data_IF_355748769450
#
_entry.id   IF_355748769450
#
_cell.length_a   1.000
_cell.length_b   1.000
_cell.length_c   1.000
_cell.angle_alpha   90.00
_cell.angle_beta   90.00
_cell.angle_gamma   90.00
#
_symmetry.space_group_name_H-M   'P 1'
#
loop_
_entity.id
_entity.type
_entity.pdbx_description
1 polymer ?
#
# COMPACT_ATOMS: atom_id res chain seq x y z
N UNK A 1 10.61 9.91 -12.95
CA UNK A 1 11.61 11.05 -13.11
C UNK A 1 10.56 11.19 -14.98
N UNK A 2 10.38 12.60 -15.19
CA UNK A 2 9.96 13.08 -16.26
C UNK A 2 10.99 14.25 -16.81
N UNK A 3 10.07 13.92 -18.41
CA UNK A 3 11.52 14.40 -19.28
C UNK A 3 12.17 16.12 -19.13
N UNK A 4 11.85 16.75 -18.21
CA UNK A 4 12.32 17.35 -17.51
C UNK A 4 13.61 17.74 -16.50
N UNK A 5 13.52 16.20 -16.12
CA UNK A 5 14.03 16.01 -15.12
C UNK A 5 13.63 15.79 -13.81
N UNK A 6 12.14 16.49 -13.58
CA UNK A 6 11.42 16.16 -12.51
C UNK A 6 11.35 15.18 -11.88
N UNK A 7 11.86 14.94 -10.17
CA UNK A 7 11.51 14.06 -9.38
C UNK A 7 10.28 14.01 -8.35
N UNK A 8 9.34 12.61 -8.30
CA UNK A 8 9.22 12.94 -7.46
C UNK A 8 8.77 11.53 -6.53
N UNK A 9 9.01 12.09 -5.07
CA UNK A 9 9.57 10.60 -4.66
C UNK A 9 11.22 10.88 -4.29
N UNK A 10 11.40 9.73 -3.24
CA UNK A 10 12.54 9.25 -2.71
C UNK A 10 13.25 7.93 -2.50
N UNK A 11 13.90 7.02 -3.43
CA UNK A 11 14.09 5.59 -2.55
C UNK A 11 14.69 5.54 -1.62
N UNK A 12 15.79 6.12 -1.20
CA UNK A 12 17.17 6.36 -0.22
C UNK A 12 17.45 7.46 -0.02
N UNK A 13 17.18 8.80 -0.62
CA UNK A 13 18.28 10.12 -0.39
C UNK A 13 19.32 10.30 -0.73
N UNK A 14 20.28 9.77 -1.24
CA UNK A 14 21.45 9.44 -1.60
C UNK A 14 21.82 9.10 -3.26
N UNK A 15 23.29 8.29 -2.98
CA UNK A 15 24.08 8.13 -3.87
C UNK A 15 22.84 7.28 -4.88
N UNK A 16 22.25 6.47 -4.07
CA UNK A 16 21.06 5.85 -4.80
C UNK A 16 20.22 6.30 -6.05
N UNK A 17 19.71 7.28 -5.96
CA UNK A 17 18.40 8.41 -6.43
C UNK A 17 19.34 9.07 -7.35
N UNK A 18 20.78 9.13 -7.41
CA UNK A 18 22.02 9.31 -8.82
C UNK A 18 22.38 8.71 -9.25
N UNK A 19 22.56 7.67 -9.14
CA UNK A 19 23.11 6.54 -10.14
C UNK A 19 21.25 6.09 -10.85
N UNK A 20 20.23 6.31 -10.52
CA UNK A 20 18.80 5.79 -10.86
C UNK A 20 18.52 7.32 -11.59
N UNK A 21 18.98 8.29 -11.44
CA UNK A 21 19.15 9.35 -12.37
C UNK A 21 20.03 9.28 -13.59
N UNK A 22 21.23 8.98 -13.46
CA UNK A 22 22.18 8.78 -14.76
C UNK A 22 21.57 7.99 -15.62
N UNK A 23 20.82 6.83 -15.38
CA UNK A 23 20.50 5.39 -16.14
C UNK A 23 19.23 6.05 -17.12
N UNK A 24 19.00 7.42 -16.76
CA UNK A 24 17.56 7.78 -17.58
C UNK A 24 17.11 7.76 -18.90
N UNK A 25 18.89 8.33 -19.70
CA UNK A 25 19.28 8.45 -21.02
C UNK A 25 18.82 7.10 -21.79
N UNK A 26 19.33 6.18 -20.72
CA UNK A 26 20.18 5.01 -21.43
C UNK A 26 18.54 3.95 -21.30
N UNK A 27 17.52 4.40 -20.09
CA UNK A 27 16.80 3.12 -20.16
C UNK A 27 15.23 4.20 -21.29
N UNK A 28 14.94 5.62 -21.70
CA UNK A 28 14.33 5.68 -22.45
C UNK A 28 14.54 5.25 -23.83
N UNK A 29 15.91 5.81 -23.96
CA UNK A 29 16.39 5.38 -25.33
C UNK A 29 16.06 4.10 -25.83
N UNK A 30 16.60 2.84 -25.00
CA UNK A 30 16.58 1.69 -25.50
C UNK A 30 15.37 1.11 -25.05
N UNK A 31 14.23 2.01 -24.21
CA UNK A 31 13.02 1.33 -23.65
C UNK A 31 12.63 -0.26 -22.83
N UNK A 32 13.92 -0.26 -22.67
CA UNK A 32 13.85 -1.55 -21.45
C UNK A 32 14.16 -1.21 -19.86
N UNK A 33 13.15 -1.95 -19.84
CA UNK A 33 13.03 -2.10 -17.71
C UNK A 33 14.34 -2.96 -17.82
N UNK A 34 15.26 -2.62 -16.27
CA UNK A 34 15.85 -2.95 -15.54
C UNK A 34 15.96 -2.87 -13.90
N UNK A 35 16.36 -4.20 -13.25
CA UNK A 35 16.91 -3.94 -12.27
C UNK A 35 17.88 -3.66 -11.88
N UNK A 36 18.51 -2.66 -10.81
CA UNK A 36 19.76 -2.19 -10.63
C UNK A 36 20.10 -2.50 -8.90
N UNK A 37 20.65 -3.23 -8.46
CA UNK A 37 21.01 -4.24 -7.29
C UNK A 37 22.45 -2.95 -6.85
N UNK A 38 21.86 -2.68 -5.43
CA UNK A 38 23.22 -2.28 -4.54
C UNK A 38 23.42 -2.94 -2.77
N UNK A 39 24.68 -3.19 -2.64
CA UNK A 39 25.22 -3.37 -1.98
C UNK A 39 25.18 -2.54 -0.79
N UNK A 40 24.70 -2.13 0.16
CA UNK A 40 25.27 -1.13 1.35
C UNK A 40 26.23 -1.68 2.01
N UNK A 41 27.42 -1.64 1.62
CA UNK A 41 28.67 -2.36 2.29
C UNK A 41 29.11 -1.47 3.48
N UNK A 42 29.76 -1.72 4.35
CA UNK A 42 30.74 -0.51 5.68
C UNK A 42 31.31 -0.14 5.08
N UNK A 43 32.31 -0.71 4.28
CA UNK A 43 33.62 -0.04 3.07
C UNK A 43 33.01 1.11 2.29
N UNK A 44 31.89 1.01 1.44
CA UNK A 44 30.85 2.18 1.08
C UNK A 44 30.62 2.97 1.58
N UNK A 45 29.99 2.78 3.08
CA UNK A 45 29.12 3.53 3.75
C UNK A 45 29.81 4.98 4.44
N UNK A 46 31.29 5.02 4.59
CA UNK A 46 32.21 5.91 4.97
C UNK A 46 32.20 6.94 3.75
N UNK A 47 31.95 6.14 2.16
CA UNK A 47 31.56 7.66 1.32
C UNK A 47 30.58 7.84 1.11
N UNK A 48 29.41 7.23 1.82
CA UNK A 48 27.98 7.54 1.23
C UNK A 48 27.13 8.28 2.39
N UNK A 49 27.97 8.53 3.23
CA UNK A 49 27.18 9.86 4.17
C UNK A 49 25.41 8.77 4.42
N UNK A 50 25.72 7.52 4.62
CA UNK A 50 24.35 6.92 4.71
C UNK A 50 24.38 6.16 5.54
N UNK A 51 23.36 5.51 6.80
CA UNK A 51 24.22 5.03 8.04
C UNK A 51 23.55 3.05 8.21
N UNK A 52 23.34 3.48 7.30
CA UNK A 52 22.32 1.62 7.77
C UNK A 52 22.71 0.61 6.16
N UNK A 53 23.37 -0.67 6.90
CA UNK A 53 23.74 -1.34 6.06
C UNK A 53 22.41 -2.20 4.99
N UNK A 54 23.02 -3.41 3.82
CA UNK A 54 22.13 -4.34 3.77
C UNK A 54 22.07 -4.43 1.82
N UNK A 55 21.01 -4.84 1.48
CA UNK A 55 20.98 -4.62 -0.31
C UNK A 55 19.66 -4.29 -0.11
N UNK A 56 19.98 -3.56 -1.87
CA UNK A 56 18.46 -3.09 -2.21
C UNK A 56 18.55 -3.59 -4.09
N UNK A 57 17.01 -3.77 -4.60
CA UNK A 57 17.17 -4.22 -5.81
C UNK A 57 16.03 -2.89 -6.11
N UNK A 58 16.73 -2.14 -7.62
CA UNK A 58 15.34 -1.21 -7.42
C UNK A 58 14.98 -1.34 -9.29
N UNK A 59 13.33 -2.11 -9.44
CA UNK A 59 13.05 -1.84 -11.03
C UNK A 59 12.61 -0.27 -11.33
N UNK A 60 13.70 -0.24 -12.39
CA UNK A 60 13.56 0.95 -13.18
C UNK A 60 12.91 0.84 -14.41
N UNK A 61 11.85 1.45 -14.90
CA UNK A 61 10.70 1.05 -15.64
C UNK A 61 10.82 2.30 -16.86
N UNK A 62 10.43 2.26 -17.99
CA UNK A 62 10.25 3.82 -18.87
C UNK A 62 8.83 3.61 -19.62
N UNK A 63 8.46 4.67 -18.51
CA UNK A 63 6.58 5.12 -18.98
C UNK A 63 6.63 6.01 -20.51
N UNK A 64 6.42 5.07 -21.45
CA UNK A 64 6.04 5.95 -22.59
C UNK A 64 4.62 6.24 -23.24
N UNK A 65 4.30 6.87 -24.17
CA UNK A 65 3.26 7.67 -24.73
C UNK A 65 2.30 6.51 -25.61
N UNK A 66 3.22 5.09 -25.87
CA UNK A 66 2.85 4.02 -27.41
C UNK A 66 2.84 2.63 -25.64
N UNK A 67 2.51 3.15 -24.99
CA UNK A 67 2.33 1.73 -24.10
C UNK A 67 1.12 2.28 -23.48
N UNK A 68 -0.01 2.11 -24.38
CA UNK A 68 -1.56 2.37 -24.18
C UNK A 68 -1.82 1.29 -22.85
N UNK A 69 -1.52 -0.09 -22.51
CA UNK A 69 -1.38 -0.76 -21.97
C UNK A 69 -1.22 -0.64 -20.39
N UNK A 70 -0.29 -0.38 -19.96
CA UNK A 70 0.08 0.21 -18.91
C UNK A 70 -0.12 1.32 -18.62
N UNK A 71 -0.55 2.51 -19.47
CA UNK A 71 -1.14 3.59 -19.53
C UNK A 71 -2.47 3.55 -18.87
N UNK A 72 -2.92 3.00 -19.39
CA UNK A 72 -4.76 2.30 -18.65
C UNK A 72 -4.60 1.83 -17.49
N UNK A 73 -3.78 0.67 -17.17
CA UNK A 73 -3.63 0.47 -15.95
C UNK A 73 -3.01 1.28 -14.53
N UNK A 74 -2.08 2.49 -15.17
CA UNK A 74 -1.47 3.37 -14.04
C UNK A 74 -2.76 4.30 -14.39
N UNK A 75 -3.63 4.71 -15.16
CA UNK A 75 -4.54 5.17 -15.11
C UNK A 75 -5.46 4.95 -13.95
N UNK A 76 -6.27 3.35 -14.24
CA UNK A 76 -7.28 2.70 -13.21
C UNK A 76 -6.48 2.62 -12.24
N UNK A 77 -5.42 2.56 -11.56
CA UNK A 77 -4.74 2.84 -9.96
C UNK A 77 -4.89 4.06 -9.73
N UNK A 78 -4.41 5.36 -10.40
CA UNK A 78 -5.07 7.04 -9.89
C UNK A 78 -6.44 7.20 -9.92
N UNK A 79 -7.33 6.76 -10.37
CA UNK A 79 -8.66 6.31 -10.23
C UNK A 79 -9.06 5.96 -9.06
N UNK A 80 -9.12 4.69 -8.77
CA UNK A 80 -9.05 4.14 -7.66
C UNK A 80 -8.17 5.07 -6.53
N UNK A 81 -7.13 5.15 -6.82
CA UNK A 81 -6.56 5.94 -5.40
C UNK A 81 -7.34 7.39 -5.12
N UNK A 82 -8.29 8.09 -5.78
CA UNK A 82 -8.82 9.15 -5.79
C UNK A 82 -10.14 9.04 -4.92
N UNK A 83 -11.02 7.61 -5.37
CA UNK A 83 -11.97 7.00 -4.82
C UNK A 83 -11.81 6.10 -3.64
N UNK A 84 -10.54 6.00 -3.17
CA UNK A 84 -10.51 5.72 -1.44
C UNK A 84 -10.81 4.06 -2.24
N UNK A 85 -10.43 3.21 -3.09
CA UNK A 85 -10.38 2.35 -3.50
C UNK A 85 -9.16 1.88 -3.32
N UNK A 86 -8.68 0.09 -3.42
CA UNK A 86 -7.60 -0.26 -3.03
C UNK A 86 -7.59 -1.62 -4.18
N UNK A 87 -6.61 -2.02 -4.58
CA UNK A 87 -6.34 -3.04 -5.19
C UNK A 87 -4.68 -3.58 -4.99
N UNK A 88 -4.19 -4.12 -5.67
CA UNK A 88 -2.66 -5.26 -6.15
C UNK A 88 -2.11 -5.14 -7.05
N UNK A 89 -1.31 -4.46 -7.29
CA UNK A 89 -0.53 -4.24 -8.11
C UNK A 89 0.40 -5.45 -9.14
N UNK A 90 0.68 -6.44 -9.60
CA UNK A 90 1.88 -7.40 -9.53
C UNK A 90 2.07 -7.28 -11.05
N UNK A 91 3.73 -7.19 -10.86
CA UNK A 91 4.46 -6.65 -11.70
C UNK A 91 5.91 -7.96 -12.27
N UNK A 92 5.58 -8.88 -13.41
CA UNK A 92 6.67 -9.53 -13.64
C UNK A 92 8.10 -9.05 -13.68
N UNK A 93 8.78 -8.98 -12.99
CA UNK A 93 10.10 -8.59 -12.89
C UNK A 93 11.47 -9.77 -13.59
N UNK A 94 12.46 -8.97 -14.08
CA UNK A 94 13.45 -9.48 -14.83
C UNK A 94 14.25 -10.71 -13.31
N UNK A 95 14.25 -11.55 -13.83
CA UNK A 95 15.58 -12.38 -12.91
C UNK A 95 16.47 -12.10 -12.67
N UNK A 96 17.88 -12.65 -12.13
CA UNK A 96 18.96 -12.43 -12.52
C UNK A 96 19.54 -12.66 -14.27
N UNK A 97 19.98 -11.36 -14.43
CA UNK A 97 20.64 -11.27 -15.76
C UNK A 97 19.64 -11.47 -16.63
N UNK A 98 18.57 -11.81 -16.55
CA UNK A 98 17.66 -11.57 -17.68
C UNK A 98 17.52 -10.27 -17.87
N UNK A 99 16.61 -9.71 -19.56
CA UNK A 99 15.76 -8.88 -19.92
C UNK A 99 14.77 -8.96 -20.00
N UNK A 100 13.61 -8.55 -19.77
CA UNK A 100 12.41 -8.88 -19.66
C UNK A 100 11.23 -8.10 -20.54
N UNK A 101 10.42 -8.04 -21.22
CA UNK A 101 9.41 -6.44 -21.31
C UNK A 101 8.08 -7.20 -19.91
N UNK A 102 8.73 -5.98 -18.90
CA UNK A 102 8.19 -5.49 -18.04
C UNK A 102 6.26 -6.12 -18.18
N UNK A 103 5.70 -6.68 -17.58
CA UNK A 103 4.12 -6.53 -17.70
C UNK A 103 3.58 -6.80 -16.36
N UNK A 104 2.33 -6.21 -16.66
CA UNK A 104 1.22 -5.89 -14.96
C UNK A 104 0.22 -6.18 -15.19
N UNK A 105 -0.48 -6.85 -13.78
CA UNK A 105 -1.82 -6.51 -13.99
C UNK A 105 -2.19 -5.78 -12.56
N UNK A 106 -2.76 -5.23 -12.57
CA UNK A 106 -3.93 -4.51 -11.38
C UNK A 106 -5.07 -5.13 -11.37
N UNK A 107 -5.00 -5.91 -10.00
CA UNK A 107 -6.52 -6.35 -9.77
C UNK A 107 -7.09 -5.41 -8.29
N UNK A 108 -8.58 -4.93 -8.52
CA UNK A 108 -8.93 -4.26 -7.66
C UNK A 108 -9.74 -5.21 -6.61
N UNK A 109 -9.83 -4.65 -5.58
CA UNK A 109 -10.74 -5.00 -4.59
C UNK A 109 -12.64 -5.69 -4.93
N UNK A 110 -12.75 -5.04 -5.81
CA UNK A 110 -14.07 -5.60 -6.32
C UNK A 110 -13.62 -6.56 -7.77
N UNK A 111 -12.14 -7.14 -8.29
CA UNK A 111 -12.56 -8.45 -8.61
C UNK A 111 -12.11 -7.83 -10.06
N UNK A 112 -12.16 -6.06 -10.57
CA UNK A 112 -11.45 -5.69 -12.16
C UNK A 112 -10.10 -6.24 -12.04
N UNK A 113 -10.00 -6.25 -12.81
CA UNK A 113 -8.28 -6.97 -13.25
C UNK A 113 -7.91 -6.12 -14.95
N UNK A 114 -7.07 -5.46 -15.29
CA UNK A 114 -6.68 -4.71 -15.82
C UNK A 114 -5.16 -4.61 -16.32
N UNK A 115 -4.98 -5.03 -17.43
CA UNK A 115 -3.03 -5.31 -17.41
C UNK A 115 -2.87 -6.11 -18.79
N UNK A 116 -1.25 -6.61 -18.89
CA UNK A 116 -1.02 -7.80 -19.69
C UNK A 116 -0.62 -8.74 -19.28
N UNK A 117 -0.78 -9.26 -17.73
CA UNK A 117 -0.95 -10.49 -16.93
C UNK A 117 -1.96 -11.22 -16.97
N UNK A 118 -1.62 -12.48 -17.30
CA UNK A 118 -3.34 -13.35 -16.52
C UNK A 118 -3.25 -13.90 -15.54
N UNK A 119 -3.59 -13.82 -14.79
CA UNK A 119 -3.94 -14.35 -13.67
C UNK A 119 -5.36 -14.99 -13.06
N UNK A 120 -5.48 -15.71 -12.82
CA UNK A 120 -6.90 -16.47 -11.96
C UNK A 120 -6.39 -15.99 -10.71
N UNK A 121 -7.81 -15.44 -10.08
CA UNK A 121 -7.54 -14.94 -8.99
C UNK A 121 -8.76 -15.02 -7.93
N UNK A 122 -8.55 -15.38 -6.76
CA UNK A 122 -9.96 -15.31 -5.50
C UNK A 122 -9.72 -14.31 -4.64
N UNK A 123 -11.04 -13.29 -4.64
CA UNK A 123 -11.42 -12.38 -3.70
C UNK A 123 -12.40 -12.74 -2.51
N UNK A 124 -12.07 -12.65 -1.21
CA UNK A 124 -12.70 -12.76 0.06
C UNK A 124 -13.00 -11.34 0.32
N UNK A 125 -14.08 -10.80 0.99
CA UNK A 125 -14.49 -9.46 1.56
C UNK A 125 -13.59 -8.53 0.71
N UNK A 126 -13.45 -8.38 -0.42
CA UNK A 126 -12.46 -7.17 -0.44
C UNK A 126 -10.93 -7.14 -0.85
N UNK A 127 -10.26 -8.48 0.04
CA UNK A 127 -9.29 -8.82 -0.21
C UNK A 127 -8.43 -9.93 -1.35
N UNK A 128 -7.51 -9.72 -1.41
CA UNK A 128 -7.00 -10.44 -2.20
C UNK A 128 -5.99 -12.24 -1.44
N UNK A 129 -6.94 -13.08 -1.54
CA UNK A 129 -7.01 -14.19 -1.29
C UNK A 129 -5.78 -15.34 -1.74
N UNK A 130 -6.11 -15.50 -2.97
CA UNK A 130 -5.29 -16.68 -3.71
C UNK A 130 -5.01 -16.14 -5.21
N UNK A 131 -3.98 -16.62 -6.24
CA UNK A 131 -3.18 -16.63 -7.44
C UNK A 131 -3.05 -17.44 -8.10
N UNK A 132 -3.39 -17.35 -9.37
CA UNK A 132 -3.46 -18.60 -10.30
C UNK A 132 -2.86 -18.19 -11.16
N UNK A 133 -1.72 -19.13 -12.00
CA UNK A 133 -1.22 -19.34 -13.02
C UNK A 133 -1.76 -19.69 -14.45
N UNK A 134 -2.56 -19.25 -15.08
CA UNK A 134 -3.32 -19.78 -16.04
C UNK A 134 -4.55 -21.13 -15.29
N UNK A 135 -5.70 -21.25 -15.96
CA UNK A 135 -6.60 -22.04 -15.41
C UNK A 135 -5.79 -23.67 -15.27
N UNK A 136 -5.11 -24.34 -16.12
CA UNK A 136 -4.41 -25.29 -15.66
C UNK A 136 -3.23 -25.34 -14.99
N UNK A 137 -2.83 -24.75 -14.34
CA UNK A 137 -1.14 -24.82 -13.77
C UNK A 137 -1.64 -25.04 -12.13
N UNK A 138 -1.28 -25.82 -11.73
CA UNK A 138 -1.46 -26.55 -10.51
C UNK A 138 -0.77 -25.03 -9.18
N UNK A 139 0.07 -24.23 -9.71
CA UNK A 139 0.55 -22.96 -8.89
C UNK A 139 -0.31 -22.56 -8.02
N UNK A 140 -0.62 -22.03 -6.50
CA UNK A 140 -1.42 -21.06 -6.22
C UNK A 140 -0.97 -20.64 -4.92
N UNK A 141 -0.68 -19.42 -5.34
CA UNK A 141 -0.77 -18.36 -3.83
C UNK A 141 -1.35 -18.15 -2.62
N UNK A 142 -1.86 -18.39 -1.86
CA UNK A 142 -2.09 -18.30 -0.66
C UNK A 142 -1.73 -16.79 0.26
N UNK A 143 -2.63 -16.21 0.44
CA UNK A 143 -2.24 -14.94 1.47
C UNK A 143 -3.36 -15.30 2.61
N UNK A 144 -2.54 -15.64 4.00
CA UNK A 144 -3.79 -16.41 4.66
C UNK A 144 -4.46 -14.72 5.31
N UNK A 145 -3.62 -14.32 5.54
CA UNK A 145 -3.88 -12.62 6.07
C UNK A 145 -4.65 -11.65 4.88
N UNK A 146 -4.46 -11.95 3.90
CA UNK A 146 -4.44 -11.07 2.69
C UNK A 146 -3.47 -10.58 2.44
N UNK A 147 -3.26 -9.86 1.16
CA UNK A 147 -1.96 -8.95 0.71
C UNK A 147 -2.15 -8.09 1.38
N UNK A 148 -1.26 -7.32 2.37
CA UNK A 148 -0.79 -6.10 3.36
C UNK A 148 0.53 -5.35 2.77
N UNK A 149 1.10 -6.34 2.60
CA UNK A 149 2.56 -5.53 2.53
C UNK A 149 3.24 -6.09 1.08
N UNK A 150 4.35 -5.85 0.37
CA UNK A 150 4.50 -5.85 -1.39
C UNK A 150 5.45 -7.40 -0.56
N UNK A 151 5.28 -8.09 -1.68
CA UNK A 151 5.62 -9.79 -1.70
C UNK A 151 6.83 -9.94 -2.80
N UNK A 152 7.57 -10.46 -3.03
CA UNK A 152 8.10 -11.54 -4.46
C UNK A 152 7.83 -12.82 -4.45
N UNK A 153 7.63 -13.54 -5.45
CA UNK A 153 7.57 -14.84 -5.52
C UNK A 153 7.98 -15.00 -7.24
N UNK A 154 8.23 -16.45 -7.14
CA UNK A 154 8.52 -16.66 -8.30
C UNK A 154 7.20 -18.00 -8.84
N UNK A 155 6.89 -18.51 -10.27
CA UNK A 155 6.12 -19.66 -10.75
C UNK A 155 7.14 -19.58 -12.42
N UNK A 156 7.60 -21.27 -12.06
CA UNK A 156 7.88 -22.15 -13.73
C UNK A 156 9.26 -20.87 -13.75
N UNK A 157 9.79 -20.47 -12.95
CA UNK A 157 11.53 -19.68 -12.84
C UNK A 157 11.21 -17.98 -13.34
N UNK A 158 9.93 -17.90 -13.63
CA UNK A 158 9.72 -16.77 -13.59
C UNK A 158 9.34 -15.67 -12.24
N UNK A 159 9.67 -14.57 -12.48
CA UNK A 159 9.68 -13.75 -11.11
C UNK A 159 8.65 -12.44 -11.35
N UNK A 160 8.27 -12.25 -9.78
CA UNK A 160 6.68 -11.59 -9.87
C UNK A 160 6.82 -10.76 -8.91
N UNK A 161 6.39 -9.46 -8.26
CA UNK A 161 6.67 -8.32 -7.59
C UNK A 161 5.19 -8.07 -7.51
N UNK A 162 4.48 -7.96 -6.20
CA UNK A 162 3.04 -8.03 -5.68
C UNK A 162 2.99 -6.71 -4.56
N UNK A 163 2.60 -5.86 -5.23
CA UNK A 163 2.43 -4.57 -3.79
C UNK A 163 0.30 -4.06 -3.99
N UNK A 164 0.60 -4.05 -2.59
CA UNK A 164 -0.76 -3.30 -2.50
C UNK A 164 -0.85 -1.97 -2.78
N UNK A 165 -1.79 -1.37 -3.34
CA UNK A 165 -2.14 0.20 -3.46
C UNK A 165 -3.49 0.26 -3.59
N UNK A 166 -3.37 1.81 -2.93
CA UNK A 166 -4.32 2.58 -2.46
C UNK A 166 -5.32 2.00 -1.39
N UNK A 167 -4.67 0.86 -0.47
CA UNK A 167 -5.35 0.70 0.64
C UNK A 167 -5.01 1.49 1.76
N UNK A 168 -5.74 2.32 2.38
CA UNK A 168 -6.10 2.60 3.63
C UNK A 168 -6.00 2.17 4.46
N UNK A 169 -5.26 2.06 5.55
CA UNK A 169 -5.60 1.01 6.95
C UNK A 169 -6.74 2.15 8.11
N UNK A 170 -7.58 1.89 7.99
CA UNK A 170 -8.54 2.75 9.34
C UNK A 170 -8.25 2.71 10.85
N UNK A 171 -7.61 3.91 11.46
CA UNK A 171 -8.07 3.51 12.85
C UNK A 171 -9.30 4.14 13.51
N UNK A 172 -9.86 3.35 13.97
CA UNK A 172 -11.17 3.71 15.09
C UNK A 172 -10.56 4.24 16.12
N UNK A 173 -10.56 5.22 17.02
CA UNK A 173 -10.60 5.63 17.91
C UNK A 173 -11.72 5.76 18.87
N UNK A 174 -12.31 5.34 19.58
CA UNK A 174 -13.46 4.55 20.67
C UNK A 174 -13.17 5.78 21.74
N UNK A 175 -13.95 6.76 21.86
CA UNK A 175 -13.63 7.30 22.81
C UNK A 175 -12.87 8.98 22.42
N UNK A 176 -13.99 10.36 22.39
CA UNK A 176 -13.53 11.41 22.09
C UNK A 176 -13.07 12.33 23.17
N UNK A 177 -12.19 12.20 24.16
CA UNK A 177 -11.22 12.50 25.26
C UNK A 177 -10.25 13.48 24.47
N UNK A 178 -9.98 13.96 25.37
CA UNK A 178 -8.61 14.87 25.60
C UNK A 178 -7.72 14.17 25.13
N UNK A 179 -7.08 12.61 25.15
CA UNK A 179 -6.46 11.60 24.37
C UNK A 179 -6.66 11.38 23.35
N UNK A 180 -7.83 11.12 22.76
CA UNK A 180 -8.19 11.10 21.32
C UNK A 180 -7.83 12.38 20.36
N UNK A 181 -7.93 13.79 20.86
CA UNK A 181 -7.61 15.39 20.37
C UNK A 181 -6.15 15.15 19.96
N UNK A 182 -5.60 14.44 20.53
CA UNK A 182 -3.70 14.54 20.58
C UNK A 182 -3.68 13.28 19.65
N UNK A 183 -3.78 12.36 19.74
CA UNK A 183 -3.72 10.95 18.92
C UNK A 183 -4.05 11.74 17.07
N UNK A 184 -5.51 11.78 17.37
CA UNK A 184 -6.01 12.10 15.60
C UNK A 184 -4.74 12.75 14.97
N UNK A 185 -4.36 13.65 15.57
CA UNK A 185 -2.99 14.19 14.26
C UNK A 185 -1.98 13.35 13.69
N UNK A 186 -1.80 12.50 14.76
CA UNK A 186 -0.26 11.60 14.86
C UNK A 186 -0.84 10.36 14.05
N UNK A 187 -2.20 10.16 14.40
CA UNK A 187 -2.59 8.54 13.49
C UNK A 187 -2.42 8.95 11.82
N UNK A 188 -3.30 10.30 11.63
CA UNK A 188 -3.11 10.57 10.63
C UNK A 188 -1.84 11.41 9.56
N UNK A 189 -0.79 11.64 10.83
CA UNK A 189 0.48 11.68 10.47
C UNK A 189 1.29 10.63 9.65
N UNK A 190 1.03 9.65 10.56
CA UNK A 190 1.04 8.37 10.02
C UNK A 190 0.39 7.10 9.12
N UNK A 191 -0.36 7.83 8.32
CA UNK A 191 -1.02 7.70 7.06
C UNK A 191 -2.85 6.94 7.30
N UNK A 192 -3.10 7.22 8.65
CA UNK A 192 -4.28 5.89 8.79
C UNK A 192 -5.18 6.98 8.36
N UNK A 193 -6.64 6.61 8.05
CA UNK A 193 -8.17 6.73 7.75
C UNK A 193 -7.94 6.66 9.37
N UNK A 194 -8.56 8.00 10.14
CA UNK A 194 -9.16 8.42 11.51
C UNK A 194 -10.38 8.22 11.34
N UNK A 195 -10.65 7.35 12.54
CA UNK A 195 -12.73 7.61 12.43
C UNK A 195 -12.78 7.88 13.70
N UNK A 196 -13.37 8.70 15.01
CA UNK A 196 -13.78 8.96 15.99
C UNK A 196 -14.74 8.71 16.59
N UNK A 197 -15.24 8.12 17.35
CA UNK A 197 -16.37 7.21 18.16
C UNK A 197 -16.77 7.36 19.50
N UNK A 198 -17.86 7.83 19.59
CA UNK A 198 -17.82 8.43 21.39
C UNK A 198 -19.64 8.72 21.58
N UNK A 199 -20.03 8.96 22.43
CA UNK A 199 -21.38 8.68 23.00
C UNK A 199 -22.02 10.01 23.01
N UNK A 200 -21.18 10.83 23.49
CA UNK A 200 -21.26 11.92 24.06
C UNK A 200 -21.60 12.94 22.74
N UNK A 201 -22.68 13.98 22.37
CA UNK A 201 -22.56 14.61 21.07
C UNK A 201 -21.47 16.00 21.04
N UNK A 202 -21.42 16.80 22.64
CA UNK A 202 -20.79 17.36 22.40
C UNK A 202 -19.21 17.46 22.07
N UNK A 203 -18.95 16.10 22.70
CA UNK A 203 -17.38 15.47 22.00
C UNK A 203 -17.49 15.00 20.51
N UNK A 204 -18.49 15.15 19.86
CA UNK A 204 -18.27 14.72 17.84
C UNK A 204 -18.77 16.33 17.47
N UNK A 205 -17.60 16.51 17.32
CA UNK A 205 -17.50 17.55 15.91
C UNK A 205 -16.13 17.77 15.38
N UNK A 206 -16.07 18.11 13.90
CA UNK A 206 -15.12 18.66 13.03
C UNK A 206 -14.36 19.83 13.74
N UNK A 207 -14.48 20.38 14.44
CA UNK A 207 -14.12 21.60 14.87
C UNK A 207 -12.95 21.04 16.50
N UNK A 208 -13.02 20.03 16.84
CA UNK A 208 -12.82 19.53 17.73
C UNK A 208 -11.55 18.15 17.46
N UNK A 209 -11.62 17.61 15.96
CA UNK A 209 -10.51 17.09 15.14
C UNK A 209 -10.76 17.56 14.14
N UNK A 210 -9.77 18.43 13.76
CA UNK A 210 -10.27 18.67 12.18
C UNK A 210 -9.00 17.98 11.48
N UNK A 211 -8.38 17.15 11.61
CA UNK A 211 -7.48 15.74 11.09
C UNK A 211 -7.80 14.64 11.02
N UNK A 212 -9.74 14.16 11.50
CA UNK A 212 -10.23 13.19 11.28
C UNK A 212 -10.58 13.24 10.18
N UNK A 213 -10.96 11.76 9.38
CA UNK A 213 -11.84 11.75 8.07
C UNK A 213 -13.18 11.77 8.57
N UNK A 214 -13.20 10.63 9.59
CA UNK A 214 -15.05 10.80 10.30
C UNK A 214 -15.41 10.62 11.86
N UNK A 215 -16.27 11.57 12.23
CA UNK A 215 -16.76 11.20 13.48
C UNK A 215 -17.74 10.62 13.39
N UNK A 216 -18.34 9.80 14.56
CA UNK A 216 -19.52 9.17 14.70
C UNK A 216 -20.15 9.18 15.94
N UNK A 217 -21.08 9.60 16.13
CA UNK A 217 -21.91 9.63 17.40
C UNK A 217 -22.66 7.99 17.64
N UNK A 218 -22.40 7.78 18.82
CA UNK A 218 -22.57 6.24 19.18
C UNK A 218 -24.08 6.75 20.65
N UNK A 219 -24.94 5.79 20.10
CA UNK A 219 -25.97 5.82 21.80
C UNK A 219 -25.47 5.39 22.61
N UNK A 220 -24.54 4.27 22.55
CA UNK A 220 -23.94 4.01 23.97
C UNK A 220 -22.10 3.18 23.70
N UNK A 221 -21.70 2.74 24.20
CA UNK A 221 -20.78 1.73 23.99
C UNK A 221 -21.01 0.39 24.02
N UNK A 222 -22.02 0.00 23.81
CA UNK A 222 -22.35 -1.95 24.00
C UNK A 222 -22.41 -2.61 22.53
N UNK A 223 -22.63 -1.68 21.66
CA UNK A 223 -23.10 -2.19 20.04
C UNK A 223 -21.98 -1.73 18.93
N UNK A 224 -20.44 -0.98 19.65
CA UNK A 224 -19.88 -0.49 19.12
C UNK A 224 -19.21 -0.83 17.61
N UNK A 225 -19.00 -1.95 17.44
CA UNK A 225 -18.43 -2.92 16.44
C UNK A 225 -19.72 -3.18 15.48
N UNK A 226 -21.01 -2.95 15.09
CA UNK A 226 -22.28 -3.45 14.69
C UNK A 226 -22.23 -2.18 13.71
N UNK A 227 -21.15 -0.58 14.60
CA UNK A 227 -21.70 0.54 13.34
C UNK A 227 -20.72 0.99 12.88
N UNK A 228 -19.50 0.10 12.70
CA UNK A 228 -17.99 0.24 11.80
C UNK A 228 -17.87 -0.82 11.12
N UNK A 229 -17.38 -0.85 10.16
CA UNK A 229 -16.76 -2.10 9.33
C UNK A 229 -15.28 -2.33 9.82
N UNK A 230 -15.11 -3.14 10.32
CA UNK A 230 -13.85 -3.45 11.27
C UNK A 230 -13.30 -5.07 10.18
N UNK A 231 -12.22 -4.75 9.31
CA UNK A 231 -11.09 -5.46 9.16
C UNK A 231 -10.27 -6.22 9.71
N UNK A 232 -9.43 -7.41 9.37
CA UNK A 232 -8.14 -7.84 9.86
C UNK A 232 -7.26 -6.77 9.63
N UNK A 233 -7.25 -6.03 9.28
CA UNK A 233 -6.16 -4.16 9.10
C UNK A 233 -6.52 -3.91 10.16
N UNK A 234 -7.60 -3.18 10.53
CA UNK A 234 -8.31 -2.32 11.32
C UNK A 234 -7.53 -2.04 12.78
N UNK A 235 -7.39 -0.92 13.41
CA UNK A 235 -6.80 -0.84 14.31
C UNK A 235 -7.64 -0.02 15.44
N UNK A 236 -8.10 -0.31 16.30
CA UNK A 236 -9.14 -0.06 17.46
C UNK A 236 -8.62 0.40 18.21
N UNK A 237 -8.39 1.62 19.07
CA UNK A 237 -8.08 2.48 19.93
C UNK A 237 -8.65 2.83 20.80
N UNK A 238 -8.98 2.23 22.12
CA UNK A 238 -9.94 2.23 23.21
C UNK A 238 -9.57 2.75 24.15
N UNK A 239 -10.35 4.06 24.31
CA UNK A 239 -9.77 5.46 24.87
C UNK A 239 -10.81 6.12 25.57
N UNK A 240 -11.85 5.58 26.13
CA UNK A 240 -12.91 5.86 26.74
C UNK A 240 -12.94 6.59 28.05
N UNK A 241 -14.16 7.22 28.55
CA UNK A 241 -14.47 8.03 29.84
C UNK A 241 -13.74 6.69 30.98
N UNK A 242 -13.51 5.67 30.98
CA UNK A 242 -13.26 5.12 32.09
C UNK A 242 -13.15 3.64 31.84
N UNK A 243 -12.87 2.53 32.62
CA UNK A 243 -12.69 1.28 32.35
C UNK A 243 -13.92 0.45 32.45
N UNK A 244 -14.84 0.64 32.54
CA UNK A 244 -15.72 -0.18 32.79
C UNK A 244 -16.46 0.15 30.96
N UNK A 245 -16.39 1.22 30.56
CA UNK A 245 -16.71 1.18 28.69
C UNK A 245 -15.39 0.84 28.30
N UNK A 246 -14.42 0.63 28.41
CA UNK A 246 -13.13 0.13 27.53
C UNK A 246 -13.42 -1.15 27.42
N UNK A 247 -13.73 -1.87 29.15
CA UNK A 247 -14.22 -2.90 29.28
C UNK A 247 -15.49 -3.66 28.08
N UNK A 248 -16.07 -2.99 27.80
CA UNK A 248 -17.27 -2.69 27.34
C UNK A 248 -17.33 -3.23 25.46
N UNK A 249 -16.45 -2.31 25.33
CA UNK A 249 -15.99 -2.12 23.86
C UNK A 249 -15.16 -3.33 23.39
N UNK A 250 -14.03 -3.53 24.59
CA UNK A 250 -12.98 -4.58 24.29
C UNK A 250 -13.78 -5.89 23.95
N UNK A 251 -14.56 -6.49 24.69
CA UNK A 251 -15.91 -7.44 24.90
C UNK A 251 -16.73 -8.16 23.01
N UNK A 252 -16.48 -6.70 22.79
CA UNK A 252 -16.86 -6.87 21.47
C UNK A 252 -15.88 -6.97 20.05
N UNK A 253 -14.62 -6.94 20.60
CA UNK A 253 -13.49 -6.59 19.67
C UNK A 253 -13.13 -8.09 19.78
#
# INVERSE_FOLDING_TARGET
MNQTRQIAGSVGGGQLEERIKNSFETVITDRKARIFDFTLSEVEAESLEMICGGSISILVEPILPDQEILISTIQKIVDLSQNQKHGWLISQIPGDGQEIDVRHVFISAEGQAVGNLDFGFEIDSGTLKNLKLDKASPFEINFNKGLLSAQEFSIDGQYYFIEPIGKMITCFIIGAGHIAQKLAPLVRLVGFTTVILDDRPDYISQERFPTADQTILLEDFQNVIEHIQVDPDSFLVIVTRGHSSDKAVLGQA
#
